data_IF_348868453826
#
_entry.id   IF_348868453826
#
_cell.length_a   1.000
_cell.length_b   1.000
_cell.length_c   1.000
_cell.angle_alpha   90.00
_cell.angle_beta   90.00
_cell.angle_gamma   90.00
#
_symmetry.space_group_name_H-M   'P 1'
#
loop_
_entity.id
_entity.type
_entity.pdbx_description
1 polymer ?
#
# COMPACT_ATOMS: atom_id res chain seq x y z
N UNK A 1 -39.19 -8.49 45.21
CA UNK A 1 -39.56 -7.69 44.37
C UNK A 1 -37.92 -6.97 43.89
N UNK A 2 -37.43 -7.53 42.69
CA UNK A 2 -36.61 -6.76 41.94
C UNK A 2 -35.18 -5.93 42.49
N UNK A 3 -34.07 -6.50 41.86
CA UNK A 3 -33.32 -6.72 41.17
C UNK A 3 -32.11 -5.64 41.40
N UNK A 4 -31.38 -5.95 41.77
CA UNK A 4 -29.74 -5.24 41.73
C UNK A 4 -29.10 -5.47 40.39
N UNK A 5 -29.18 -5.29 39.34
CA UNK A 5 -28.40 -5.62 37.98
C UNK A 5 -27.85 -3.66 37.50
N UNK A 6 -26.53 -3.07 37.64
CA UNK A 6 -26.68 -2.25 37.28
C UNK A 6 -25.35 -1.60 37.33
N UNK A 7 -24.41 -2.77 37.08
CA UNK A 7 -22.79 -3.07 37.04
C UNK A 7 -21.92 -3.49 36.00
N UNK A 8 -22.82 -3.93 34.94
CA UNK A 8 -22.25 -4.85 33.52
C UNK A 8 -22.10 -3.83 32.30
N UNK A 9 -22.58 -2.44 32.14
CA UNK A 9 -22.99 -2.08 30.98
C UNK A 9 -21.80 -0.86 30.63
N UNK A 10 -20.92 -0.29 31.31
CA UNK A 10 -20.38 0.99 31.69
C UNK A 10 -19.10 0.68 30.70
N UNK A 11 -18.14 -0.46 31.35
CA UNK A 11 -16.98 -1.36 30.74
C UNK A 11 -16.85 -1.61 29.67
N UNK A 12 -17.61 -2.44 28.50
CA UNK A 12 -18.31 -2.82 27.74
C UNK A 12 -17.90 -1.44 26.61
N UNK A 13 -18.48 -0.60 26.85
CA UNK A 13 -19.05 0.72 25.76
C UNK A 13 -17.30 1.55 25.89
N UNK A 14 -17.08 1.93 26.79
CA UNK A 14 -15.45 3.01 27.19
C UNK A 14 -14.56 1.81 26.50
N UNK A 15 -14.68 0.15 26.35
CA UNK A 15 -13.45 -0.01 25.94
C UNK A 15 -13.29 -0.31 24.39
N UNK A 16 -14.52 -0.31 23.65
CA UNK A 16 -14.79 -0.10 22.62
C UNK A 16 -14.35 1.62 21.94
N UNK A 17 -14.70 2.09 22.39
CA UNK A 17 -13.92 3.64 21.90
C UNK A 17 -12.73 4.25 22.50
N UNK A 18 -11.82 3.45 23.34
CA UNK A 18 -10.18 3.15 24.00
C UNK A 18 -9.54 2.41 23.04
N UNK A 19 -9.99 1.45 22.51
CA UNK A 19 -9.32 0.15 21.75
C UNK A 19 -8.30 0.90 20.56
N UNK A 20 -8.50 1.99 19.84
CA UNK A 20 -7.51 2.36 19.08
C UNK A 20 -6.46 2.97 19.51
N UNK A 21 -6.80 3.45 20.64
CA UNK A 21 -5.50 4.40 21.24
C UNK A 21 -4.66 3.41 22.55
N UNK A 22 -5.74 2.65 22.72
CA UNK A 22 -4.98 1.27 23.71
C UNK A 22 -4.35 0.22 23.09
N UNK A 23 -4.46 0.28 21.37
CA UNK A 23 -3.72 -1.11 20.30
C UNK A 23 -3.98 -0.12 19.16
N UNK A 24 -3.08 1.25 18.88
CA UNK A 24 -2.77 1.26 17.44
C UNK A 24 -2.75 0.63 16.56
N UNK A 25 -2.52 0.80 15.55
CA UNK A 25 -2.12 -0.03 13.97
C UNK A 25 -0.60 -0.53 14.39
N UNK A 26 -0.08 -1.24 14.31
CA UNK A 26 1.25 -1.98 14.00
C UNK A 26 1.79 -0.98 13.41
N UNK A 27 2.84 -0.24 13.83
CA UNK A 27 4.35 0.81 13.28
C UNK A 27 5.27 0.14 12.54
N UNK A 28 5.64 0.37 11.79
CA UNK A 28 7.21 -0.20 12.20
C UNK A 28 7.94 0.23 12.99
N UNK A 29 9.05 -0.82 13.09
CA UNK A 29 9.88 -0.43 14.31
C UNK A 29 11.39 0.16 13.81
N UNK A 30 12.34 0.52 13.99
CA UNK A 30 13.13 1.38 13.95
C UNK A 30 14.80 1.13 13.79
N UNK A 31 14.50 -0.35 13.71
CA UNK A 31 15.98 -1.19 13.00
C UNK A 31 15.90 -1.17 12.14
N UNK A 32 17.66 -0.54 11.37
CA UNK A 32 17.98 -0.40 9.99
C UNK A 32 17.45 -2.08 9.47
N UNK A 33 17.22 -2.11 8.19
CA UNK A 33 17.36 -3.57 7.49
C UNK A 33 17.55 -3.49 5.84
N UNK A 34 19.16 -3.16 6.24
CA UNK A 34 19.73 -3.16 4.56
C UNK A 34 19.36 -4.18 3.31
N UNK A 35 19.47 -5.40 3.71
CA UNK A 35 18.70 -6.66 3.23
C UNK A 35 17.31 -6.43 2.73
N UNK A 36 16.40 -5.97 3.92
CA UNK A 36 14.95 -5.47 3.15
C UNK A 36 14.75 -3.97 2.12
N UNK A 37 16.11 -3.04 2.16
CA UNK A 37 16.07 -1.73 1.23
C UNK A 37 16.46 -2.77 -0.30
N UNK A 38 16.93 -3.81 -0.09
CA UNK A 38 17.79 -4.50 -1.34
C UNK A 38 16.66 -5.03 -1.87
N UNK A 39 15.56 -6.33 -0.87
CA UNK A 39 14.59 -6.87 -1.30
C UNK A 39 13.39 -5.91 -2.37
N UNK A 40 13.57 -4.47 -1.09
CA UNK A 40 11.98 -3.86 -2.25
C UNK A 40 12.56 -3.06 -3.11
N UNK A 41 13.97 -2.74 -3.18
CA UNK A 41 14.41 -2.18 -4.62
C UNK A 41 14.57 -3.19 -5.87
N UNK A 42 14.64 -4.84 -5.60
CA UNK A 42 14.51 -5.82 -6.56
C UNK A 42 13.35 -5.43 -7.23
N UNK A 43 12.00 -5.82 -6.30
CA UNK A 43 10.80 -5.58 -6.37
C UNK A 43 10.23 -4.42 -7.53
N UNK A 44 10.89 -3.19 -7.31
CA UNK A 44 10.54 -2.12 -7.73
C UNK A 44 11.02 -2.10 -9.04
N UNK A 45 12.57 -2.79 -9.51
CA UNK A 45 12.91 -3.43 -10.42
C UNK A 45 12.52 -3.63 -11.33
N UNK A 46 11.87 -5.07 -10.38
CA UNK A 46 11.20 -6.18 -11.36
C UNK A 46 9.52 -5.79 -12.27
N UNK A 47 8.84 -4.43 -11.13
CA UNK A 47 8.30 -4.13 -11.27
C UNK A 47 7.97 -3.18 -12.46
N UNK A 48 8.90 -2.61 -13.06
CA UNK A 48 9.06 -1.42 -13.77
C UNK A 48 9.50 -2.37 -15.02
N UNK A 49 10.17 -3.40 -15.14
CA UNK A 49 10.46 -3.90 -15.96
C UNK A 49 9.75 -4.61 -16.80
N UNK A 50 8.24 -4.55 -16.18
CA UNK A 50 6.88 -5.06 -16.42
C UNK A 50 6.08 -3.82 -17.38
N UNK A 51 6.14 -2.40 -17.23
CA UNK A 51 5.47 -1.66 -17.95
C UNK A 51 6.10 -1.31 -19.00
N UNK A 52 5.94 -2.22 -19.63
CA UNK A 52 5.73 -1.89 -21.26
C UNK A 52 4.33 -2.81 -21.81
N UNK A 53 4.52 -2.08 -23.00
CA UNK A 53 2.75 -2.29 -23.87
C UNK A 53 2.99 -3.94 -23.91
N UNK A 54 4.03 -4.56 -23.82
CA UNK A 54 4.01 -5.60 -24.43
C UNK A 54 4.58 -6.75 -23.25
N UNK A 55 4.38 -6.53 -22.39
CA UNK A 55 3.60 -7.33 -20.74
C UNK A 55 2.38 -6.70 -20.04
N UNK A 56 2.16 -5.68 -20.40
CA UNK A 56 0.69 -5.28 -20.02
C UNK A 56 -0.02 -3.86 -21.04
N UNK A 57 -0.78 -4.77 -21.56
CA UNK A 57 -1.33 -3.75 -23.01
C UNK A 57 -2.20 -2.71 -22.40
N UNK A 58 -1.96 -2.01 -22.94
CA UNK A 58 -2.93 -0.43 -22.85
C UNK A 58 -1.70 0.46 -22.26
N UNK A 59 -0.71 -0.39 -21.73
CA UNK A 59 0.07 1.06 -21.21
C UNK A 59 1.00 1.53 -22.37
N UNK A 60 1.43 3.12 -22.37
CA UNK A 60 2.08 3.58 -22.95
C UNK A 60 3.30 2.87 -23.40
N UNK A 61 4.88 3.09 -24.15
CA UNK A 61 6.00 3.12 -23.89
C UNK A 61 7.12 3.81 -22.82
N UNK A 62 6.28 4.82 -22.53
CA UNK A 62 7.06 5.58 -21.61
C UNK A 62 6.67 5.33 -20.55
N UNK A 63 5.95 4.44 -19.84
CA UNK A 63 4.69 3.90 -18.84
C UNK A 63 6.75 3.69 -17.87
N UNK A 64 7.39 2.96 -17.96
CA UNK A 64 8.42 2.94 -16.98
C UNK A 64 9.27 3.88 -16.55
N UNK A 65 9.41 4.84 -18.10
CA UNK A 65 10.11 6.29 -17.14
C UNK A 65 9.06 6.94 -16.98
N UNK A 66 7.99 7.22 -16.57
CA UNK A 66 6.87 7.80 -16.16
C UNK A 66 6.52 7.57 -14.43
N UNK A 67 6.98 5.86 -13.99
CA UNK A 67 7.13 5.43 -12.87
C UNK A 67 8.14 5.86 -12.26
N UNK A 68 9.39 5.53 -12.83
CA UNK A 68 10.73 5.60 -12.23
C UNK A 68 10.79 7.30 -12.11
N UNK A 69 10.19 8.45 -13.03
CA UNK A 69 9.69 9.78 -12.34
C UNK A 69 8.98 10.00 -10.56
N UNK A 70 7.86 9.64 -11.36
CA UNK A 70 6.83 9.13 -9.65
C UNK A 70 7.48 8.52 -8.85
N UNK A 71 8.95 7.59 -8.68
CA UNK A 71 9.35 7.20 -7.73
C UNK A 71 9.99 8.17 -7.02
N UNK A 72 10.22 9.29 -7.73
CA UNK A 72 11.37 10.68 -7.08
C UNK A 72 10.64 11.57 -6.53
N UNK A 73 9.22 11.08 -6.72
CA UNK A 73 8.35 12.60 -5.79
C UNK A 73 8.43 11.41 -4.16
N UNK A 74 8.16 10.25 -4.41
CA UNK A 74 7.92 9.23 -3.46
C UNK A 74 9.34 9.98 -2.03
N UNK A 75 9.08 9.92 -0.69
CA UNK A 75 9.90 10.06 0.29
C UNK A 75 9.50 9.34 0.84
N UNK A 76 8.90 8.47 1.65
CA UNK A 76 8.15 7.22 1.88
C UNK A 76 7.35 6.24 1.89
N UNK A 77 6.81 4.90 2.09
CA UNK A 77 6.39 3.99 2.26
C UNK A 77 6.18 3.20 3.08
N UNK A 78 5.10 3.11 4.15
CA UNK A 78 4.83 2.56 5.24
C UNK A 78 4.16 1.43 4.84
N UNK A 79 4.33 0.03 5.15
CA UNK A 79 3.69 -0.83 5.38
C UNK A 79 2.94 -0.87 6.67
N UNK A 80 1.80 -1.21 7.04
CA UNK A 80 0.74 -1.09 7.81
C UNK A 80 -0.28 -2.26 7.72
N UNK A 81 -0.97 -2.19 9.13
CA UNK A 81 -2.44 -2.84 9.22
C UNK A 81 -3.26 -1.38 8.84
N UNK A 82 -4.66 -2.14 8.69
CA UNK A 82 -5.37 -1.37 8.27
C UNK A 82 -5.96 -0.91 9.82
N UNK A 83 -6.06 -1.81 11.02
CA UNK A 83 -6.56 -1.86 12.34
C UNK A 83 -5.65 -2.30 13.06
N UNK A 84 -5.40 -2.01 14.37
CA UNK A 84 -4.60 -2.13 15.54
C UNK A 84 -5.58 -3.61 16.10
N UNK A 85 -4.67 -4.26 16.66
CA UNK A 85 -4.84 -5.86 17.67
C UNK A 85 -6.42 -5.76 17.56
N UNK A 86 -6.71 -4.95 18.47
CA UNK A 86 -8.03 -5.24 19.71
C UNK A 86 -9.28 -4.98 18.96
N UNK A 87 -9.11 -3.85 17.44
CA UNK A 87 -10.28 -3.92 17.21
C UNK A 87 -11.07 -4.49 16.45
N UNK A 88 -13.02 -4.17 16.10
CA UNK A 88 -13.44 -5.26 15.68
C UNK A 88 -13.17 -5.46 14.38
N UNK A 89 -13.70 -6.74 13.79
CA UNK A 89 -13.57 -7.13 12.24
C UNK A 89 -12.27 -7.47 12.02
N UNK A 90 -11.28 -8.01 12.77
CA UNK A 90 -10.13 -8.25 12.47
C UNK A 90 -9.63 -9.42 11.45
N UNK A 91 -11.06 -10.49 11.07
CA UNK A 91 -11.35 -11.10 10.05
C UNK A 91 -10.67 -10.25 8.52
N UNK A 92 -11.07 -9.30 8.23
CA UNK A 92 -10.50 -8.02 7.08
C UNK A 92 -9.62 -7.06 7.25
N UNK A 93 -8.53 -7.08 8.52
CA UNK A 93 -7.64 -6.47 8.85
C UNK A 93 -6.84 -6.43 7.28
N UNK A 94 -6.42 -5.33 6.86
CA UNK A 94 -5.86 -5.47 5.36
C UNK A 94 -4.48 -5.18 5.63
N UNK A 95 -3.59 -5.45 5.07
CA UNK A 95 -2.22 -4.97 4.66
C UNK A 95 -2.22 -3.89 3.53
N UNK A 96 -1.80 -2.47 4.54
CA UNK A 96 -1.83 -1.33 3.34
C UNK A 96 -0.81 -0.74 3.42
N UNK A 97 -0.40 -0.33 2.05
CA UNK A 97 0.94 1.01 1.81
C UNK A 97 0.34 2.29 2.35
N UNK A 98 0.96 2.96 2.70
CA UNK A 98 0.67 4.30 2.76
C UNK A 98 1.58 5.24 2.61
N UNK A 99 1.57 5.94 1.52
CA UNK A 99 2.95 6.67 0.77
C UNK A 99 2.73 8.14 1.25
N UNK A 100 4.00 8.68 0.88
CA UNK A 100 4.21 9.87 1.29
C UNK A 100 5.19 10.85 0.38
N UNK A 101 4.90 11.90 -0.30
CA UNK A 101 5.29 12.21 -0.93
C UNK A 101 6.21 13.32 -0.31
N UNK A 102 7.49 13.82 -1.29
CA UNK A 102 9.06 14.92 -0.73
C UNK A 102 7.94 16.09 -0.26
N UNK A 103 6.91 16.46 -0.65
CA UNK A 103 5.85 17.87 -0.36
C UNK A 103 5.17 17.42 0.49
N UNK A 104 5.30 16.34 1.32
CA UNK A 104 4.29 15.95 2.46
C UNK A 104 2.83 15.79 2.06
N UNK A 105 2.55 15.70 0.80
CA UNK A 105 1.22 15.23 0.45
C UNK A 105 1.39 13.41 0.64
N UNK A 106 -0.20 13.12 1.32
CA UNK A 106 0.00 11.69 1.69
C UNK A 106 -1.47 11.35 0.66
N UNK A 107 -0.66 9.86 0.02
CA UNK A 107 -2.18 9.55 -0.94
C UNK A 107 -2.74 8.30 -0.17
N UNK A 108 -4.03 7.99 -0.39
CA UNK A 108 -5.04 7.17 0.57
C UNK A 108 -4.17 5.65 0.30
N UNK A 109 -4.70 5.06 1.09
CA UNK A 109 -3.77 3.83 1.71
C UNK A 109 -4.04 2.90 0.51
N UNK A 110 -3.02 2.15 -0.23
CA UNK A 110 -2.71 1.61 -0.78
C UNK A 110 -3.41 -0.34 -0.20
N UNK A 111 -4.37 -0.64 -0.39
CA UNK A 111 -4.46 -2.35 -0.36
C UNK A 111 -3.51 -3.30 -1.26
N UNK A 112 -2.50 -3.83 -0.27
CA UNK A 112 -1.91 -4.63 -1.08
C UNK A 112 -2.32 -6.08 -1.62
N UNK A 113 -3.49 -6.53 -1.16
CA UNK A 113 -4.06 -7.62 -1.44
C UNK A 113 -3.98 -8.83 -0.64
N UNK A 114 -3.12 -8.13 0.55
CA UNK A 114 -2.80 -9.16 1.67
C UNK A 114 -3.87 -9.04 3.00
N UNK A 115 -4.02 -9.82 3.50
CA UNK A 115 -4.58 -9.55 5.17
C UNK A 115 -3.38 -9.42 5.93
N UNK A 116 -3.29 -8.23 6.80
CA UNK A 116 -2.68 -8.90 8.20
C UNK A 116 -2.88 -10.06 9.08
N UNK A 117 -2.19 -10.42 9.03
CA UNK A 117 -1.91 -11.61 10.89
C UNK A 117 -0.58 -11.43 11.20
N UNK A 118 -0.44 -12.28 12.66
CA UNK A 118 0.64 -12.23 13.59
C UNK A 118 2.04 -11.79 12.84
N UNK A 119 2.27 -12.86 11.55
CA UNK A 119 3.63 -12.69 10.81
C UNK A 119 3.27 -11.73 9.86
N UNK A 120 2.61 -10.87 9.58
CA UNK A 120 3.08 -10.01 8.55
C UNK A 120 3.92 -8.35 9.11
N UNK A 121 4.67 -9.08 7.99
CA UNK A 121 6.28 -7.79 7.63
C UNK A 121 5.58 -6.22 7.91
N UNK A 122 5.59 -5.79 9.32
CA UNK A 122 5.54 -3.92 8.96
C UNK A 122 6.67 -3.25 8.93
N UNK A 123 6.82 -2.58 8.16
CA UNK A 123 8.35 -2.15 7.86
C UNK A 123 7.81 -0.24 7.31
N UNK A 124 9.00 0.36 7.35
CA UNK A 124 9.26 1.58 6.67
C UNK A 124 10.32 1.86 5.64
N UNK A 125 10.15 2.32 4.09
CA UNK A 125 10.97 2.14 3.38
C UNK A 125 10.78 3.82 3.10
N UNK A 126 12.40 4.40 3.32
CA UNK A 126 12.87 5.87 2.64
C UNK A 126 13.25 5.28 1.58
N UNK A 127 12.40 6.87 0.33
CA UNK A 127 13.04 6.83 -0.59
C UNK A 127 13.85 7.99 -0.78
N UNK A 128 15.20 8.04 -2.00
CA UNK A 128 16.01 8.55 -2.71
C UNK A 128 16.34 8.92 -3.93
N UNK A 129 15.87 10.14 -4.45
CA UNK A 129 16.05 9.44 -6.12
C UNK A 129 15.17 8.53 -6.62
N UNK A 130 14.31 7.77 -6.25
CA UNK A 130 13.67 7.37 -6.90
C UNK A 130 13.85 5.59 -6.30
N UNK A 131 14.45 5.10 -5.33
CA UNK A 131 15.35 4.34 -4.34
C UNK A 131 14.74 4.39 -3.27
N UNK A 132 14.39 3.02 -2.69
CA UNK A 132 14.41 2.77 -1.42
C UNK A 132 16.24 2.79 -0.99
N UNK A 133 16.42 3.77 -0.23
CA UNK A 133 17.74 4.20 0.58
C UNK A 133 17.73 3.06 1.81
N UNK A 134 16.66 3.25 2.82
CA UNK A 134 16.71 2.85 3.81
C UNK A 134 15.44 2.17 4.15
N UNK A 135 15.50 1.02 4.99
CA UNK A 135 14.04 0.25 5.20
C UNK A 135 14.57 -0.01 6.66
N UNK A 136 13.30 -0.08 7.79
CA UNK A 136 12.92 0.07 9.05
C UNK A 136 11.89 -0.75 9.46
N UNK A 137 12.58 -1.91 10.87
CA UNK A 137 11.57 -3.22 10.96
C UNK A 137 11.30 -3.41 12.63
N UNK A 138 10.51 -3.89 12.90
CA UNK A 138 11.14 -4.55 14.14
C UNK A 138 11.79 -5.32 14.44
N UNK A 139 12.69 -5.65 13.18
CA UNK A 139 13.19 -7.35 13.17
C UNK A 139 13.03 -8.36 13.25
N UNK A 140 11.59 -8.09 13.15
CA UNK A 140 10.60 -10.09 13.02
C UNK A 140 11.34 -10.53 11.62
N UNK A 141 11.39 -9.95 10.40
CA UNK A 141 12.20 -10.64 9.27
C UNK A 141 13.28 -11.79 9.67
N UNK A 142 14.13 -11.21 10.54
CA UNK A 142 15.60 -12.24 10.53
C UNK A 142 15.39 -13.30 11.29
N UNK A 143 13.74 -14.25 12.01
CA UNK A 143 13.59 -14.80 12.13
C UNK A 143 13.02 -15.51 10.95
N UNK A 144 13.14 -15.10 9.62
CA UNK A 144 13.27 -15.77 8.22
C UNK A 144 14.11 -15.93 7.17
N UNK A 145 14.11 -17.29 6.43
CA UNK A 145 14.85 -17.22 5.27
C UNK A 145 14.80 -15.85 4.40
N UNK A 146 15.76 -15.27 3.92
CA UNK A 146 15.75 -14.16 3.26
C UNK A 146 14.62 -14.63 1.87
N UNK A 147 15.09 -15.51 1.41
CA UNK A 147 13.73 -15.88 0.26
C UNK A 147 12.39 -16.29 0.70
N UNK A 148 12.13 -16.32 1.68
CA UNK A 148 10.65 -16.06 2.07
C UNK A 148 10.28 -14.63 2.30
N UNK A 149 11.36 -13.91 3.18
CA UNK A 149 11.13 -12.35 3.39
C UNK A 149 11.16 -11.35 1.91
N UNK A 150 11.89 -12.23 0.74
CA UNK A 150 11.94 -11.85 -0.46
C UNK A 150 10.64 -11.96 -1.09
N UNK A 151 9.89 -13.03 -0.79
CA UNK A 151 8.19 -13.75 -1.47
C UNK A 151 7.36 -12.22 -0.68
N UNK A 152 7.88 -12.50 0.83
CA UNK A 152 6.79 -11.21 1.47
C UNK A 152 6.41 -9.89 0.95
N UNK A 153 8.08 -9.34 0.10
CA UNK A 153 8.22 -8.22 -0.29
C UNK A 153 7.43 -8.18 -1.54
N UNK A 154 7.40 -9.24 -2.64
CA UNK A 154 7.53 -9.47 -3.77
C UNK A 154 7.11 -8.53 -4.53
N UNK A 155 5.72 -8.21 -4.06
CA UNK A 155 4.50 -7.15 -4.55
C UNK A 155 4.62 -5.93 -4.74
N UNK A 156 6.08 -5.56 -3.52
CA UNK A 156 5.89 -4.16 -2.84
C UNK A 156 5.85 -3.36 -4.20
N UNK A 157 7.04 -3.28 -5.14
CA UNK A 157 7.25 -2.27 -6.01
C UNK A 157 6.08 -2.32 -7.28
N UNK A 158 5.18 -3.22 -7.52
CA UNK A 158 4.19 -3.31 -8.33
C UNK A 158 2.85 -2.38 -7.95
N UNK A 159 2.72 -2.27 -6.36
CA UNK A 159 1.78 -1.56 -5.23
C UNK A 159 1.69 -0.55 -5.50
N UNK A 160 3.08 0.07 -5.51
CA UNK A 160 4.02 1.25 -5.43
C UNK A 160 3.98 1.91 -6.74
N UNK A 161 4.31 1.43 -7.86
CA UNK A 161 4.43 1.97 -8.94
C UNK A 161 2.85 2.13 -9.54
N UNK A 162 2.13 0.99 -9.29
CA UNK A 162 1.01 1.03 -9.99
C UNK A 162 0.14 2.24 -9.35
N UNK A 163 0.21 2.76 -8.14
CA UNK A 163 -0.61 3.57 -7.22
C UNK A 163 -0.93 4.75 -8.26
N UNK A 164 0.37 5.13 -8.89
CA UNK A 164 0.80 6.29 -9.82
C UNK A 164 -0.30 6.47 -11.11
N UNK A 165 -0.74 5.05 -11.38
CA UNK A 165 -1.61 4.88 -12.67
C UNK A 165 -2.72 5.60 -11.82
N UNK A 166 -3.42 4.82 -11.20
CA UNK A 166 -4.82 4.66 -10.29
C UNK A 166 -5.09 6.50 -9.88
N UNK A 167 -4.11 7.31 -9.62
CA UNK A 167 -4.03 8.95 -9.62
C UNK A 167 -4.04 9.45 -10.55
N UNK A 168 -2.75 9.03 -11.33
CA UNK A 168 -2.72 10.11 -12.64
C UNK A 168 -2.55 9.30 -14.03
N UNK A 169 -3.60 8.63 -13.85
CA UNK A 169 -4.19 7.74 -15.73
C UNK A 169 -3.10 8.19 -16.70
N UNK A 170 -3.36 9.32 -16.86
CA UNK A 170 -2.74 10.14 -17.75
C UNK A 170 -1.03 9.95 -18.44
N UNK A 171 -0.39 9.68 -17.05
CA UNK A 171 0.90 9.37 -17.09
C UNK A 171 1.09 8.35 -17.71
N UNK A 172 0.10 6.92 -18.03
CA UNK A 172 0.15 5.89 -18.23
C UNK A 172 -0.35 5.49 -19.60
N UNK A 173 -1.51 6.10 -20.15
CA UNK A 173 -2.24 5.41 -21.05
C UNK A 173 -2.72 6.55 -22.06
N UNK A 174 -3.27 6.17 -22.80
CA UNK A 174 -4.00 6.92 -24.05
C UNK A 174 -4.83 7.58 -23.52
N UNK A 175 -5.57 8.95 -23.15
CA UNK A 175 -6.45 9.14 -22.96
C UNK A 175 -7.88 8.66 -24.01
N UNK A 176 -8.95 7.62 -23.28
CA UNK A 176 -9.61 7.21 -24.24
C UNK A 176 -10.42 8.09 -25.12
N UNK A 177 -11.05 7.79 -26.18
CA UNK A 177 -11.80 8.46 -27.03
C UNK A 177 -12.38 8.78 -26.79
N UNK A 178 -13.04 10.45 -27.34
CA UNK A 178 -14.46 10.70 -26.63
C UNK A 178 -15.55 9.82 -26.87
N UNK A 179 -16.02 9.76 -25.28
CA UNK A 179 -17.74 8.95 -25.99
C UNK A 179 -18.57 9.57 -27.02
N UNK A 180 -19.31 8.90 -27.79
CA UNK A 180 -19.80 9.45 -28.75
C UNK A 180 -21.29 10.04 -27.81
N UNK A 181 -21.60 11.17 -28.56
CA UNK A 181 -22.74 11.99 -28.00
C UNK A 181 -24.33 11.29 -28.17
N UNK A 182 -25.15 11.56 -27.92
CA UNK A 182 -26.45 10.76 -28.24
C UNK A 182 -26.84 11.07 -29.78
N UNK A 183 -26.16 12.25 -29.87
CA UNK A 183 -26.41 12.55 -31.44
C UNK A 183 -25.74 11.59 -32.37
N UNK A 184 -24.34 11.93 -32.10
CA UNK A 184 -23.18 10.47 -32.63
C UNK A 184 -23.90 9.15 -32.63
N UNK A 185 -24.67 9.00 -31.63
CA UNK A 185 -25.19 7.33 -31.28
C UNK A 185 -26.65 7.40 -32.57
N UNK A 186 -27.04 8.61 -32.09
CA UNK A 186 -28.43 8.54 -33.19
C UNK A 186 -28.34 8.36 -34.83
N UNK A 187 -27.37 9.23 -34.87
CA UNK A 187 -26.82 8.55 -36.33
C UNK A 187 -26.41 7.59 -37.15
N UNK A 188 -25.82 6.69 -36.20
CA UNK A 188 -25.45 5.20 -35.99
C UNK A 188 -26.23 3.98 -36.91
N UNK A 189 -28.06 4.13 -35.85
CA UNK A 189 -28.64 3.90 -36.33
C UNK A 189 -29.84 4.28 -37.60
N UNK A 190 -29.58 5.34 -37.73
CA UNK A 190 -30.14 5.89 -39.28
C UNK A 190 -29.41 5.05 -40.57
#
# INVERSE_FOLDING_TARGET
MLLGWGAGAIGVGAYFFLTPYLSPPAEPGNISSPTLAKLLNESIDAAIARMHPTHSPGLIPEAAANSRAFLKEVSEVVARCSKGRFEPGQKYNKLEYHLLRADGVRYEPIYTGLRCHEETLIFRAVFKDGRVAEAFTDGSERQYPVGQVRGAVGEFGKRVTWSDRDYHPARYYVPPPAQPTQADIAKQWE
#
